data_IF_197523911425
#
_entry.id   IF_197523911425
#
_cell.length_a   1.000
_cell.length_b   1.000
_cell.length_c   1.000
_cell.angle_alpha   90.00
_cell.angle_beta   90.00
_cell.angle_gamma   90.00
#
_symmetry.space_group_name_H-M   'P 1'
#
loop_
_entity.id
_entity.type
_entity.pdbx_description
1 polymer ?
#
# COMPACT_ATOMS: atom_id res chain seq x y z
N UNK A 1 -2.56 -20.76 -12.27
CA UNK A 1 -2.09 -20.03 -11.79
C UNK A 1 -2.58 -18.38 -11.46
N UNK A 2 -2.91 -18.10 -10.71
CA UNK A 2 -3.73 -16.33 -10.59
C UNK A 2 -2.25 -15.50 -10.96
N UNK A 3 -2.15 -14.85 -11.86
CA UNK A 3 -1.47 -13.67 -12.33
C UNK A 3 -1.12 -12.49 -11.08
N UNK A 4 -0.54 -12.24 -10.78
CA UNK A 4 0.16 -11.08 -9.69
C UNK A 4 -0.59 -9.78 -10.22
N UNK A 5 -1.58 -9.06 -9.71
CA UNK A 5 -1.94 -7.65 -9.41
C UNK A 5 -1.98 -6.47 -8.36
N UNK A 6 -2.46 -5.70 -8.99
CA UNK A 6 -2.21 -4.23 -8.19
C UNK A 6 -3.84 -4.64 -7.94
N UNK A 7 -3.81 -5.15 -7.11
CA UNK A 7 -5.71 -4.75 -6.79
C UNK A 7 -5.56 -3.60 -5.60
N UNK A 8 -4.85 -3.34 -4.29
CA UNK A 8 -5.44 -2.86 -3.63
C UNK A 8 -4.37 -2.14 -2.83
N UNK A 9 -4.63 -0.87 -2.04
CA UNK A 9 -3.60 -0.18 -1.32
C UNK A 9 -3.94 -0.23 -0.32
N UNK A 10 -2.83 -0.10 1.28
CA UNK A 10 -3.15 -0.20 2.28
C UNK A 10 -2.92 1.64 2.93
N UNK A 11 -3.73 2.21 3.77
CA UNK A 11 -3.90 3.81 3.64
C UNK A 11 -3.10 4.08 4.77
N UNK A 12 -2.54 2.81 5.50
CA UNK A 12 -1.88 3.18 7.07
C UNK A 12 -0.47 3.10 6.65
N UNK A 13 0.19 2.66 5.41
CA UNK A 13 1.60 3.04 5.56
C UNK A 13 1.94 4.11 5.06
N UNK A 14 1.60 5.40 5.25
CA UNK A 14 2.58 6.60 4.58
C UNK A 14 3.51 7.01 5.04
N UNK A 15 4.54 6.12 5.19
CA UNK A 15 5.79 7.10 5.78
C UNK A 15 6.10 7.65 3.94
N UNK A 16 4.99 8.22 3.40
CA UNK A 16 5.38 9.30 1.83
C UNK A 16 5.85 10.29 2.45
N UNK A 17 6.82 11.00 1.37
CA UNK A 17 7.67 12.38 1.56
C UNK A 17 5.86 13.30 1.77
N UNK A 18 5.78 14.28 2.40
CA UNK A 18 4.74 14.72 2.61
C UNK A 18 4.40 15.76 1.37
N UNK A 19 5.21 16.27 0.43
CA UNK A 19 5.40 16.96 -0.86
C UNK A 19 4.47 15.88 -1.90
N UNK A 20 4.94 14.77 -1.71
CA UNK A 20 4.23 13.79 -2.89
C UNK A 20 2.56 13.56 -2.23
N UNK A 21 2.44 13.62 -1.18
CA UNK A 21 1.48 13.29 -0.73
C UNK A 21 0.15 14.08 -0.72
N UNK A 22 0.30 15.32 -0.62
CA UNK A 22 0.27 16.81 -0.87
C UNK A 22 -0.31 17.03 -2.08
N UNK A 23 0.43 16.76 -3.11
CA UNK A 23 0.52 16.79 -4.64
C UNK A 23 -0.42 15.99 -5.35
N UNK A 24 -0.70 14.68 -5.07
CA UNK A 24 -1.09 13.69 -5.46
C UNK A 24 -1.84 12.79 -5.19
N UNK A 25 -2.30 12.60 -3.15
CA UNK A 25 -3.82 12.50 -2.62
C UNK A 25 -4.13 12.93 -1.95
N UNK A 26 -3.92 14.35 -1.79
CA UNK A 26 -4.45 14.86 -0.71
C UNK A 26 -5.84 15.59 -1.07
N UNK A 27 -6.18 15.62 -2.20
CA UNK A 27 -7.66 16.09 -2.78
C UNK A 27 -8.72 14.58 -3.12
N UNK A 28 -7.43 13.53 -2.78
CA UNK A 28 -8.88 11.89 -3.20
C UNK A 28 -9.32 11.51 -2.46
N UNK A 29 -9.58 12.09 -1.01
CA UNK A 29 -11.09 11.60 -0.33
C UNK A 29 -12.02 12.04 -0.74
N UNK A 30 -12.30 13.15 -1.42
CA UNK A 30 -13.30 14.25 -2.32
C UNK A 30 -13.98 13.34 -3.54
N UNK A 31 -13.71 11.99 -3.33
CA UNK A 31 -14.21 10.68 -4.05
C UNK A 31 -14.81 9.34 -3.64
N UNK A 32 -14.69 9.92 -1.84
CA UNK A 32 -14.97 8.83 -0.75
C UNK A 32 -16.19 8.95 -0.59
N UNK A 33 -17.12 7.31 -0.76
CA UNK A 33 -18.74 7.71 -0.51
C UNK A 33 -19.44 8.48 -1.54
N UNK A 34 -19.23 8.67 -2.95
CA UNK A 34 -20.22 8.62 -4.26
C UNK A 34 -20.72 7.28 -4.57
N UNK A 35 -22.08 7.78 -5.43
CA UNK A 35 -22.31 6.15 -6.15
C UNK A 35 -22.38 5.27 -5.85
N UNK A 36 -20.90 4.71 -6.16
CA UNK A 36 -19.82 3.30 -6.10
C UNK A 36 -19.66 3.41 -4.84
N UNK A 37 -20.05 3.82 -3.90
CA UNK A 37 -19.65 3.71 -2.21
C UNK A 37 -17.57 3.37 -1.87
N UNK A 38 -17.37 3.89 -2.86
CA UNK A 38 -15.79 3.76 -2.85
C UNK A 38 -14.73 4.14 -1.43
N UNK A 39 -14.12 3.44 -1.17
CA UNK A 39 -13.44 3.49 0.09
C UNK A 39 -12.57 4.52 -0.16
N UNK A 40 -11.21 5.09 0.74
CA UNK A 40 -10.10 6.05 0.44
C UNK A 40 -9.68 5.53 -0.35
N UNK A 41 -9.07 4.12 -0.03
CA UNK A 41 -8.08 2.80 -0.99
C UNK A 41 -8.08 2.99 -2.01
N UNK A 42 -9.68 2.91 -2.20
CA UNK A 42 -9.72 2.82 -3.86
C UNK A 42 -9.81 4.19 -4.74
N UNK A 43 -10.08 4.92 -3.97
CA UNK A 43 -9.40 6.45 -4.32
C UNK A 43 -7.42 6.62 -4.86
N UNK A 44 -7.17 6.13 -3.84
CA UNK A 44 -5.86 6.35 -3.77
C UNK A 44 -5.23 5.08 -4.55
N UNK A 45 -5.74 4.07 -4.76
CA UNK A 45 -4.90 3.17 -5.67
C UNK A 45 -5.18 3.85 -7.47
N UNK A 46 -7.00 4.58 -7.58
CA UNK A 46 -7.23 5.04 -9.02
C UNK A 46 -6.11 5.89 -9.44
N UNK A 47 -5.99 7.00 -8.35
CA UNK A 47 -4.84 8.04 -8.40
C UNK A 47 -3.72 7.70 -9.08
N UNK A 48 -2.74 6.38 -8.43
CA UNK A 48 -1.72 5.78 -8.54
C UNK A 48 -1.78 5.11 -10.36
N UNK A 49 -2.77 4.42 -10.60
CA UNK A 49 -2.85 4.13 -11.91
C UNK A 49 -3.13 4.93 -12.83
N UNK A 50 -3.45 6.12 -12.34
CA UNK A 50 -4.52 6.55 -13.46
C UNK A 50 -2.84 7.68 -13.79
N UNK A 51 -2.90 8.36 -12.68
CA UNK A 51 -1.36 8.95 -13.00
C UNK A 51 0.05 8.18 -13.88
N UNK A 52 -0.33 6.73 -13.58
CA UNK A 52 1.23 6.20 -13.88
C UNK A 52 2.35 6.49 -12.92
N UNK A 53 2.19 6.62 -11.52
CA UNK A 53 3.38 7.03 -10.45
C UNK A 53 3.53 5.80 -10.17
N UNK A 54 5.36 5.87 -10.16
CA UNK A 54 6.38 5.43 -10.07
C UNK A 54 6.83 5.53 -8.77
N UNK A 55 7.37 4.18 -8.30
CA UNK A 55 8.53 4.11 -6.92
C UNK A 55 7.51 4.23 -5.91
N UNK A 56 5.70 4.15 -5.62
CA UNK A 56 5.05 4.29 -4.80
C UNK A 56 5.05 3.37 -3.43
N UNK A 57 5.50 2.16 -4.23
CA UNK A 57 5.68 0.93 -3.03
C UNK A 57 6.91 0.42 -2.19
N UNK A 58 7.06 0.22 -1.02
CA UNK A 58 8.06 -0.60 -0.17
C UNK A 58 9.19 -1.20 -1.09
N UNK A 59 10.30 -1.34 -1.02
CA UNK A 59 11.20 -1.77 -2.12
C UNK A 59 11.85 -3.02 -0.81
N UNK A 60 11.43 -3.00 0.23
CA UNK A 60 11.85 -4.07 1.50
C UNK A 60 10.44 -4.08 2.40
N UNK A 61 10.07 -5.44 2.98
CA UNK A 61 8.77 -5.50 3.26
C UNK A 61 9.06 -5.02 4.91
N UNK A 62 7.98 -4.06 5.18
CA UNK A 62 7.87 -3.61 6.52
C UNK A 62 7.59 -4.56 7.54
N UNK A 63 8.19 -4.37 9.14
CA UNK A 63 7.70 -4.99 10.14
C UNK A 63 6.74 -4.25 10.67
N UNK A 64 5.80 -5.21 10.84
CA UNK A 64 4.60 -4.46 11.43
C UNK A 64 4.76 -4.87 13.10
N UNK A 65 4.43 -3.52 13.61
CA UNK A 65 4.03 -4.02 15.04
C UNK A 65 3.32 -2.98 15.77
N UNK A 66 2.53 -2.81 17.33
CA UNK A 66 2.11 -2.00 17.45
C UNK A 66 1.01 -2.27 18.81
N UNK A 67 0.46 -1.69 19.06
CA UNK A 67 -0.36 -2.24 20.26
C UNK A 67 -2.07 -1.73 19.65
N UNK A 68 -3.06 -3.20 19.79
CA UNK A 68 -4.34 -3.18 19.27
C UNK A 68 -5.21 -2.32 20.00
N UNK A 69 -5.33 -1.47 19.09
CA UNK A 69 -6.32 -0.11 19.66
C UNK A 69 -7.62 -0.57 20.71
N UNK A 70 -8.07 -2.05 20.56
CA UNK A 70 -9.44 -2.48 20.84
C UNK A 70 -9.11 -3.49 22.06
N UNK A 71 -7.91 -4.03 22.32
CA UNK A 71 -7.42 -5.56 23.21
C UNK A 71 -6.25 -4.92 23.99
N UNK A 72 -5.70 -3.47 23.95
CA UNK A 72 -3.97 -3.08 24.42
C UNK A 72 -3.19 -4.10 23.94
N UNK A 73 -3.14 -4.99 23.40
CA UNK A 73 -2.44 -6.32 23.09
C UNK A 73 -1.20 -5.73 22.32
N UNK A 74 -0.27 -5.45 22.88
CA UNK A 74 1.18 -5.42 21.41
C UNK A 74 0.96 -6.46 20.79
N UNK A 75 1.37 -6.63 19.67
CA UNK A 75 1.98 -7.37 18.39
C UNK A 75 2.92 -7.00 17.72
N UNK A 76 3.38 -8.30 16.86
CA UNK A 76 4.52 -8.17 15.92
C UNK A 76 4.60 -9.14 15.32
N UNK A 77 4.88 -9.28 13.96
CA UNK A 77 4.72 -10.05 12.91
C UNK A 77 5.94 -11.06 12.77
N UNK A 78 5.42 -12.51 13.02
CA UNK A 78 5.72 -13.60 13.00
C UNK A 78 7.43 -13.66 11.88
N UNK A 79 8.32 -14.53 12.49
CA UNK A 79 9.36 -14.53 11.44
C UNK A 79 9.00 -15.38 10.23
N UNK A 80 7.89 -16.32 10.50
CA UNK A 80 7.28 -17.20 8.99
C UNK A 80 6.36 -16.37 8.54
N UNK A 81 5.69 -15.42 8.72
CA UNK A 81 5.17 -13.59 8.09
C UNK A 81 5.78 -13.05 7.39
N UNK A 82 7.31 -12.75 7.85
CA UNK A 82 7.90 -12.35 7.13
C UNK A 82 8.73 -12.90 5.70
N UNK A 83 9.04 -13.94 5.90
CA UNK A 83 9.43 -14.38 4.97
C UNK A 83 8.66 -14.42 3.94
N UNK A 84 7.56 -15.26 4.00
CA UNK A 84 6.08 -15.08 2.76
C UNK A 84 6.47 -13.87 2.32
N UNK A 85 6.01 -12.18 2.60
CA UNK A 85 6.01 -11.51 3.09
C UNK A 85 7.44 -11.15 1.93
N UNK A 86 8.38 -11.82 2.17
CA UNK A 86 10.03 -11.63 1.31
C UNK A 86 9.70 -11.96 -0.13
N UNK A 87 9.18 -13.51 0.03
CA UNK A 87 8.69 -13.82 -1.19
C UNK A 87 7.91 -13.15 -2.16
N UNK A 88 7.27 -12.97 -1.70
CA UNK A 88 5.83 -12.42 -2.79
C UNK A 88 6.36 -10.83 -3.02
N UNK A 89 6.94 -10.00 -2.29
CA UNK A 89 7.76 -9.31 -2.71
C UNK A 89 8.68 -9.44 -4.22
N UNK A 90 9.48 -10.51 -3.94
CA UNK A 90 10.58 -10.62 -4.89
C UNK A 90 9.17 -11.02 -6.38
N UNK A 91 8.35 -11.32 -5.72
CA UNK A 91 7.58 -11.97 -7.24
C UNK A 91 6.67 -10.51 -8.27
N UNK A 92 6.44 -10.03 -6.75
CA UNK A 92 5.88 -8.58 -7.32
C UNK A 92 6.92 -7.43 -8.01
N UNK A 93 8.02 -7.48 -7.34
CA UNK A 93 8.92 -6.90 -8.54
C UNK A 93 9.51 -7.28 -9.72
N UNK A 94 9.52 -8.40 -9.92
CA UNK A 94 9.65 -9.59 -11.16
C UNK A 94 8.69 -8.65 -12.27
N UNK A 95 7.66 -8.57 -11.99
CA UNK A 95 5.96 -8.39 -11.98
C UNK A 95 5.99 -6.59 -12.90
N UNK A 96 6.46 -6.02 -11.77
CA UNK A 96 5.98 -4.40 -11.59
C UNK A 96 7.19 -3.49 -11.16
N UNK A 97 8.52 -4.00 -11.79
CA UNK A 97 9.39 -3.01 -11.66
C UNK A 97 9.36 -1.65 -11.20
N UNK A 98 8.53 -1.01 -12.17
CA UNK A 98 8.40 0.38 -12.08
C UNK A 98 7.97 1.28 -10.39
N UNK A 99 7.12 0.46 -9.66
CA UNK A 99 6.34 0.10 -9.08
C UNK A 99 6.87 0.68 -7.65
N UNK A 100 8.32 0.06 -7.56
CA UNK A 100 8.97 -0.29 -6.51
C UNK A 100 10.17 0.81 -6.37
N UNK A 101 10.43 1.37 -4.82
CA UNK A 101 11.63 2.34 -4.67
C UNK A 101 12.67 1.51 -5.01
N UNK A 102 14.08 2.53 -5.22
CA UNK A 102 14.91 1.82 -5.52
C UNK A 102 15.69 1.34 -4.25
#
# INVERSE_FOLDING_TARGET
>A
MKKTRFSYVDTRFYLVNKSFYLKNLATAYLNVGGEQGLSLENCFKDVILKQNLSRVLFSIPPVICGVGGGSGKYYKNNLKRRIKEVIRLKLARRNFPDLFTR
#
